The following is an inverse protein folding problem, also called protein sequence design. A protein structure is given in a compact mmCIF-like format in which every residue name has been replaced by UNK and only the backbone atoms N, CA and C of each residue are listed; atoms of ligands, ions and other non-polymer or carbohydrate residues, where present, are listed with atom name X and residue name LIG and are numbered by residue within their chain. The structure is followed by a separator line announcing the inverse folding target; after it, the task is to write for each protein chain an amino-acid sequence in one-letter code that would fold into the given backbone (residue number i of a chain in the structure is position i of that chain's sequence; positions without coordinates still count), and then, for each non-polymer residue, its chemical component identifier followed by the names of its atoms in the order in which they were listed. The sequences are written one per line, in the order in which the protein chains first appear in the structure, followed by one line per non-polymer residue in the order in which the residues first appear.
data_IF_114271385812
#
_entry.id   IF_114271385812
#
_cell.length_a   1.000
_cell.length_b   1.000
_cell.length_c   1.000
_cell.angle_alpha   90.00
_cell.angle_beta   90.00
_cell.angle_gamma   90.00
#
_symmetry.space_group_name_H-M   'P 1'
#
loop_
_entity.id
_entity.type
_entity.pdbx_description
1 polymer ?
#
# COMPACT_ATOMS: atom_id res chain seq x y z
N UNK A 1 -14.03 -20.22 -9.85
CA UNK A 1 -14.39 -19.78 -8.88
C UNK A 1 -14.12 -17.90 -9.32
N UNK A 2 -14.96 -17.43 -9.05
CA UNK A 2 -14.57 -15.78 -8.88
C UNK A 2 -14.89 -15.16 -8.08
N UNK A 3 -14.15 -14.75 -6.88
CA UNK A 3 -14.21 -13.92 -5.67
C UNK A 3 -14.24 -12.41 -5.99
N UNK A 4 -15.32 -11.84 -5.53
CA UNK A 4 -14.84 -10.36 -5.15
C UNK A 4 -13.48 -9.53 -4.22
N UNK A 5 -12.63 -9.53 -4.76
CA UNK A 5 -11.57 -8.97 -3.98
C UNK A 5 -11.46 -7.70 -4.33
N UNK A 6 -12.18 -6.92 -5.05
CA UNK A 6 -12.12 -5.34 -5.10
C UNK A 6 -12.27 -4.65 -3.62
N UNK A 7 -12.02 -3.11 -3.26
CA UNK A 7 -12.18 -2.49 -2.48
C UNK A 7 -12.44 -1.39 -2.73
N UNK A 8 -12.94 -0.45 -1.42
CA UNK A 8 -12.93 0.96 -1.49
C UNK A 8 -12.08 1.52 0.00
N UNK A 9 -12.18 2.89 -0.47
CA UNK A 9 -11.72 3.87 0.55
C UNK A 9 -12.56 4.13 1.62
N UNK A 10 -12.28 3.82 2.92
CA UNK A 10 -13.32 4.50 4.10
C UNK A 10 -12.59 5.98 4.82
N UNK A 11 -13.34 6.72 5.77
CA UNK A 11 -13.10 7.90 6.03
C UNK A 11 -11.86 8.23 6.31
N UNK A 12 -11.01 7.24 7.04
CA UNK A 12 -9.66 7.06 7.22
C UNK A 12 -8.78 6.58 6.35
N UNK A 13 -9.37 6.81 4.98
CA UNK A 13 -8.74 6.54 4.00
C UNK A 13 -7.64 4.89 3.70
N UNK A 14 -8.33 3.98 4.27
CA UNK A 14 -7.85 2.75 4.29
C UNK A 14 -9.05 1.91 3.49
N UNK A 15 -8.55 0.26 2.96
CA UNK A 15 -9.23 0.08 2.09
C UNK A 15 -9.95 -1.14 2.87
N UNK A 16 -11.35 -1.09 2.22
CA UNK A 16 -12.33 -1.45 2.84
C UNK A 16 -12.59 -3.01 2.23
N UNK A 17 -13.22 -4.28 2.21
CA UNK A 17 -13.15 -4.95 1.31
C UNK A 17 -14.93 -4.70 0.55
N UNK A 18 -15.22 -4.88 -0.84
CA UNK A 18 -16.35 -5.31 -0.85
C UNK A 18 -17.04 -6.11 -0.76
N UNK A 19 -16.30 -7.47 -0.36
CA UNK A 19 -16.73 -8.97 0.33
C UNK A 19 -16.27 -9.48 1.47
N UNK A 20 -15.93 -9.01 2.81
CA UNK A 20 -15.05 -9.79 3.54
C UNK A 20 -15.15 -11.32 3.15
N UNK A 21 -16.13 -12.05 3.13
CA UNK A 21 -16.53 -13.13 2.98
C UNK A 21 -15.87 -13.61 2.00
N UNK A 22 -15.58 -13.18 0.25
CA UNK A 22 -15.06 -13.31 -0.86
C UNK A 22 -13.50 -13.01 -1.11
N UNK A 23 -12.95 -12.31 -0.14
CA UNK A 23 -11.62 -11.93 -0.10
C UNK A 23 -11.17 -12.70 0.98
N UNK A 24 -11.55 -13.18 1.96
CA UNK A 24 -11.80 -14.09 2.78
C UNK A 24 -11.36 -16.31 2.07
N UNK A 25 -12.28 -16.29 1.01
CA UNK A 25 -12.29 -17.34 0.09
C UNK A 25 -10.77 -17.26 -0.17
N UNK A 26 -10.47 -15.95 -1.28
CA UNK A 26 -9.95 -15.82 -2.41
C UNK A 26 -8.10 -16.31 -1.53
N UNK A 27 -8.02 -15.65 -0.45
CA UNK A 27 -7.00 -16.12 0.63
C UNK A 27 -6.83 -17.39 0.69
N UNK A 28 -7.95 -18.34 0.90
CA UNK A 28 -8.06 -19.80 1.36
C UNK A 28 -7.83 -20.53 0.15
N UNK A 29 -8.21 -20.17 -0.95
CA UNK A 29 -8.24 -20.49 -2.56
C UNK A 29 -6.74 -20.34 -3.09
N UNK A 30 -6.12 -19.09 -2.93
CA UNK A 30 -4.75 -19.14 -3.37
C UNK A 30 -3.54 -20.14 -2.41
N UNK A 31 -4.01 -19.80 -1.01
CA UNK A 31 -3.09 -20.36 0.32
C UNK A 31 -3.22 -21.92 -0.24
N UNK A 32 -4.25 -22.59 -0.51
CA UNK A 32 -4.09 -24.37 -1.40
C UNK A 32 -3.21 -24.29 -2.55
N UNK A 33 -3.80 -23.22 -3.62
CA UNK A 33 -2.72 -23.36 -5.01
C UNK A 33 -1.12 -23.22 -4.37
N UNK A 34 -0.94 -22.37 -3.60
CA UNK A 34 0.42 -22.20 -3.39
C UNK A 34 1.17 -23.67 -2.34
N UNK A 35 0.23 -24.89 -2.25
CA UNK A 35 0.96 -25.95 -1.66
C UNK A 35 1.36 -27.05 -2.52
N UNK A 36 0.84 -26.53 -3.87
CA UNK A 36 1.50 -27.46 -5.15
C UNK A 36 2.91 -27.59 -6.00
N UNK A 37 3.38 -28.76 -5.27
CA UNK A 37 4.76 -28.76 -5.75
C UNK A 37 5.11 -28.38 -7.07
N UNK A 38 4.49 -28.08 -7.97
CA UNK A 38 4.80 -28.15 -9.26
C UNK A 38 5.33 -26.16 -9.70
N UNK A 39 4.59 -25.50 -8.77
CA UNK A 39 4.74 -24.10 -8.60
C UNK A 39 5.83 -23.49 -8.91
N UNK A 40 6.42 -22.69 -10.03
CA UNK A 40 6.92 -22.01 -10.25
C UNK A 40 6.85 -20.49 -9.46
N UNK A 41 8.49 -20.60 -9.18
CA UNK A 41 8.87 -19.61 -8.18
C UNK A 41 8.33 -17.75 -7.82
N UNK A 42 8.70 -18.09 -9.36
CA UNK A 42 7.79 -16.38 -10.28
C UNK A 42 6.34 -16.45 -9.86
N UNK A 43 5.53 -17.17 -10.03
CA UNK A 43 4.25 -17.11 -9.59
C UNK A 43 3.91 -17.06 -7.94
N UNK A 44 4.76 -18.18 -7.21
CA UNK A 44 4.51 -18.17 -5.82
C UNK A 44 4.84 -16.70 -5.66
N UNK A 45 6.12 -16.22 -5.79
CA UNK A 45 6.26 -14.50 -5.14
C UNK A 45 5.24 -13.78 -5.60
N UNK A 46 4.42 -13.55 -6.91
CA UNK A 46 3.53 -13.38 -7.09
C UNK A 46 2.03 -13.42 -6.15
N UNK A 47 1.92 -14.88 -6.11
CA UNK A 47 0.90 -15.30 -5.08
C UNK A 47 1.34 -14.64 -3.72
N UNK A 48 2.42 -14.66 -3.23
CA UNK A 48 2.18 -14.21 -2.15
C UNK A 48 2.41 -12.76 -1.76
N UNK A 49 2.72 -12.12 -2.63
CA UNK A 49 2.29 -10.39 -2.60
C UNK A 49 0.69 -9.84 -2.68
N UNK A 50 0.53 -10.92 -3.59
CA UNK A 50 -1.38 -10.92 -3.43
C UNK A 50 -2.11 -11.09 -1.82
N UNK A 51 -1.84 -12.42 -1.33
CA UNK A 51 -1.99 -13.18 -0.30
C UNK A 51 -1.78 -11.73 0.85
N UNK A 52 -0.41 -11.06 0.93
CA UNK A 52 -0.01 -10.29 1.36
C UNK A 52 -0.82 -9.18 1.73
N UNK A 53 -1.53 -8.67 0.50
CA UNK A 53 -2.01 -7.39 0.23
C UNK A 53 -3.48 -7.46 1.44
N UNK A 54 -4.06 -8.96 0.74
CA UNK A 54 -5.57 -9.16 0.86
C UNK A 54 -5.54 -9.38 2.21
N UNK A 55 -4.82 -10.40 2.86
CA UNK A 55 -4.93 -10.22 4.25
C UNK A 55 -4.70 -8.93 5.10
N UNK A 56 -3.63 -8.09 4.95
CA UNK A 56 -3.60 -6.24 5.30
C UNK A 56 -6.03 -6.17 5.39
N UNK A 57 -6.43 -6.21 4.07
CA UNK A 57 -7.09 -5.85 4.33
C UNK A 57 -8.31 -6.00 4.85
N UNK A 58 -8.25 -7.62 5.13
CA UNK A 58 -8.82 -8.37 6.23
C UNK A 58 -8.69 -8.63 7.70
N UNK A 59 -7.67 -7.55 7.79
CA UNK A 59 -7.19 -7.38 9.36
C UNK A 59 -6.40 -8.20 9.49
N UNK A 60 -5.76 -9.28 8.93
CA UNK A 60 -5.03 -10.51 9.10
C UNK A 60 -3.31 -9.53 8.68
N UNK A 61 -3.21 -8.90 9.81
CA UNK A 61 -1.72 -8.57 9.52
C UNK A 61 -0.33 -8.98 10.12
N UNK A 62 -0.54 -10.01 10.71
CA UNK A 62 0.69 -11.08 10.94
C UNK A 62 0.74 -11.97 9.45
N UNK A 63 -0.21 -12.18 8.77
CA UNK A 63 -0.39 -13.38 7.81
C UNK A 63 0.74 -12.45 6.35
N UNK A 64 0.00 -10.74 6.63
CA UNK A 64 0.31 -10.38 5.41
C UNK A 64 1.98 -9.71 5.24
N UNK A 65 2.41 -9.61 6.65
CA UNK A 65 4.03 -9.57 6.99
C UNK A 65 5.09 -10.60 6.57
N UNK A 66 4.06 -11.61 6.74
CA UNK A 66 4.96 -13.24 6.42
C UNK A 66 4.90 -13.03 4.86
N UNK A 67 3.40 -13.23 4.39
CA UNK A 67 3.68 -13.45 2.47
C UNK A 67 4.31 -12.26 2.15
N UNK A 68 4.19 -11.09 2.63
CA UNK A 68 5.08 -10.16 1.52
C UNK A 68 6.94 -10.25 1.82
N UNK A 69 7.12 -10.46 3.34
CA UNK A 69 8.60 -10.72 3.17
C UNK A 69 8.97 -11.87 2.45
N UNK A 70 7.91 -12.62 2.23
CA UNK A 70 7.72 -14.35 1.34
C UNK A 70 8.31 -14.16 0.19
N UNK A 71 7.34 -13.03 -0.52
CA UNK A 71 7.51 -12.31 -1.50
C UNK A 71 8.60 -11.69 -2.01
N UNK A 72 9.24 -10.67 -1.13
CA UNK A 72 10.50 -9.96 -0.93
C UNK A 72 11.42 -11.44 -1.62
N UNK A 73 11.68 -12.20 -0.42
CA UNK A 73 12.71 -13.26 -0.74
C UNK A 73 12.49 -13.63 -2.33
N UNK A 74 11.78 -14.22 -2.17
CA UNK A 74 11.43 -14.91 -3.59
C UNK A 74 11.72 -14.35 -5.03
N UNK A 75 11.29 -12.69 -4.81
CA UNK A 75 11.75 -11.84 -5.96
C UNK A 75 13.19 -11.53 -6.25
N UNK A 76 13.51 -11.43 -4.98
CA UNK A 76 15.48 -10.77 -4.72
C UNK A 76 16.42 -11.91 -5.22
N UNK A 77 15.65 -13.30 -4.62
CA UNK A 77 16.48 -14.47 -5.20
C UNK A 77 16.51 -14.55 -6.99
N UNK A 78 15.29 -14.15 -7.78
CA UNK A 78 14.65 -13.97 -8.63
C UNK A 78 15.82 -12.71 -9.56
N UNK A 79 16.56 -11.87 -8.68
CA UNK A 79 16.88 -10.51 -9.45
C UNK A 79 15.40 -10.00 -9.74
N UNK A 80 14.67 -9.81 -9.54
CA UNK A 80 13.34 -8.73 -9.54
C UNK A 80 13.20 -7.28 -9.02
N UNK A 81 13.85 -6.53 -9.27
CA UNK A 81 14.26 -5.69 -8.60
C UNK A 81 12.90 -5.04 -8.49
N UNK A 82 11.96 -4.49 -9.39
CA UNK A 82 10.52 -4.48 -9.21
C UNK A 82 9.83 -4.95 -8.48
N UNK A 83 9.57 -6.35 -8.61
CA UNK A 83 8.45 -6.80 -7.59
C UNK A 83 9.18 -7.03 -6.36
N UNK A 84 10.56 -6.64 -5.89
CA UNK A 84 11.16 -6.47 -4.55
C UNK A 84 10.87 -5.25 -4.23
N UNK A 85 10.55 -4.20 -4.66
CA UNK A 85 10.30 -2.60 -4.27
C UNK A 85 8.83 -2.31 -4.50
N UNK A 86 8.31 -3.48 -5.37
CA UNK A 86 6.59 -3.39 -5.07
C UNK A 86 6.38 -3.88 -3.86
N UNK A 87 6.77 -5.07 -3.57
CA UNK A 87 6.45 -5.79 -2.22
C UNK A 87 6.83 -5.31 -1.01
N UNK A 88 7.81 -4.20 -0.85
CA UNK A 88 8.14 -3.91 0.07
C UNK A 88 7.20 -2.25 0.51
N UNK A 89 6.79 -1.65 -0.60
CA UNK A 89 6.08 -0.53 -0.55
C UNK A 89 4.63 -1.11 0.28
N UNK A 90 4.32 -2.29 -0.41
CA UNK A 90 2.80 -2.77 0.37
C UNK A 90 3.34 -3.47 1.73
N UNK A 91 4.48 -3.86 2.20
CA UNK A 91 4.99 -4.02 3.28
C UNK A 91 5.08 -2.92 4.34
N UNK A 92 5.73 -1.95 3.68
CA UNK A 92 5.29 -0.56 4.60
C UNK A 92 4.32 -0.27 4.86
N UNK A 93 3.56 -0.60 4.06
CA UNK A 93 1.55 -0.34 4.41
C UNK A 93 1.18 -1.00 5.11
N UNK A 94 1.42 -2.43 5.27
CA UNK A 94 1.19 -3.20 6.40
C UNK A 94 1.11 -2.61 7.71
N UNK A 95 2.53 -2.49 8.30
CA UNK A 95 3.03 -1.90 9.20
C UNK A 95 2.31 -0.49 9.50
N UNK A 96 2.05 0.36 8.71
CA UNK A 96 1.14 1.47 8.87
C UNK A 96 -0.16 0.97 9.51
N UNK A 97 -0.81 0.05 8.99
CA UNK A 97 -1.81 -0.70 9.36
C UNK A 97 -1.80 -1.10 10.87
N UNK A 98 -1.16 -1.59 10.94
CA UNK A 98 -0.72 -2.12 12.25
C UNK A 98 -0.34 -1.17 13.20
N UNK A 99 -0.38 -0.09 12.85
CA UNK A 99 0.28 1.16 13.72
C UNK A 99 1.49 1.35 14.02
N UNK A 100 2.26 0.09 13.88
CA UNK A 100 3.96 0.28 13.98
C UNK A 100 4.18 1.14 12.88
N UNK A 101 4.05 2.62 13.36
CA UNK A 101 4.26 3.61 12.38
C UNK A 101 6.53 4.19 12.72
N UNK A 102 6.67 3.52 13.42
CA UNK A 102 8.30 3.16 13.49
C UNK A 102 8.94 2.65 12.35
N UNK A 103 8.45 1.46 11.99
CA UNK A 103 9.09 0.63 11.40
C UNK A 103 8.48 1.34 9.73
N UNK A 104 6.96 1.42 9.57
CA UNK A 104 6.32 1.50 8.39
C UNK A 104 6.95 3.32 8.11
N UNK A 105 7.62 4.22 8.69
CA UNK A 105 8.23 5.70 8.71
C UNK A 105 9.39 5.31 8.08
N UNK A 106 10.13 4.55 8.51
CA UNK A 106 11.58 4.23 8.01
C UNK A 106 11.53 3.18 6.89
N UNK A 107 10.85 2.31 6.59
CA UNK A 107 10.21 1.80 5.30
C UNK A 107 10.33 2.89 4.19
N UNK A 108 9.35 3.69 4.46
CA UNK A 108 9.06 4.53 3.29
C UNK A 108 10.08 5.43 3.15
N UNK A 109 10.54 6.13 3.90
CA UNK A 109 12.38 7.07 3.90
C UNK A 109 13.12 6.11 3.05
N UNK A 110 13.35 4.91 3.31
CA UNK A 110 14.59 3.73 2.57
C UNK A 110 13.68 3.87 0.78
N UNK A 111 12.28 3.45 0.57
CA UNK A 111 11.67 3.51 -0.28
C UNK A 111 12.16 5.12 -1.47
N UNK A 112 11.99 5.90 -0.81
CA UNK A 112 11.94 7.59 -0.94
C UNK A 112 13.12 7.34 -1.57
N UNK A 113 14.64 7.55 -0.47
CA UNK A 113 16.11 7.57 -1.03
C UNK A 113 16.09 7.13 -2.01
N UNK A 114 16.10 5.08 -2.29
CA UNK A 114 16.17 4.40 -3.18
C UNK A 114 15.70 4.79 -4.27
N UNK A 115 14.52 5.45 -4.50
CA UNK A 115 13.59 6.27 -5.45
C UNK A 115 14.56 7.65 -6.14
N UNK A 116 14.24 8.56 -5.47
CA UNK A 116 15.52 9.57 -5.68
C UNK A 116 16.69 9.43 -6.31
N UNK A 117 17.57 8.82 -5.13
CA UNK A 117 19.02 8.49 -5.70
C UNK A 117 19.16 7.38 -6.96
N UNK A 118 18.27 7.07 -7.06
CA UNK A 118 18.66 5.89 -8.45
C UNK A 118 17.89 5.78 -9.76
N UNK A 119 16.57 7.01 -9.63
CA UNK A 119 15.94 6.93 -10.39
C UNK A 119 14.93 5.64 -10.67
N UNK A 120 15.30 4.12 -9.31
CA UNK A 120 14.89 3.09 -9.42
C UNK A 120 13.35 3.23 -8.91
N UNK A 121 12.35 3.45 -9.70
CA UNK A 121 10.96 3.57 -9.08
C UNK A 121 9.72 3.21 -9.90
N UNK A 122 10.44 2.46 -10.93
CA UNK A 122 9.06 1.61 -12.00
C UNK A 122 7.99 2.63 -12.73
N UNK A 123 8.38 4.16 -12.37
CA UNK A 123 7.09 4.74 -12.69
C UNK A 123 6.06 4.52 -11.69
N UNK A 124 6.55 4.36 -10.74
CA UNK A 124 5.26 3.81 -9.46
C UNK A 124 5.47 4.75 -8.01
N UNK A 125 6.28 6.46 -8.49
CA UNK A 125 6.31 7.09 -7.52
C UNK A 125 5.00 7.39 -7.23
N UNK A 126 4.26 7.95 -7.93
CA UNK A 126 2.85 8.55 -7.68
C UNK A 126 2.44 7.17 -6.14
N UNK A 127 2.63 6.17 -6.40
CA UNK A 127 2.12 5.44 -5.04
C UNK A 127 2.91 5.10 -4.07
N UNK A 128 4.17 5.46 -4.59
CA UNK A 128 5.00 5.97 -2.90
C UNK A 128 4.62 7.20 -2.48
N UNK A 129 4.04 8.29 -3.09
CA UNK A 129 4.07 9.99 -2.34
C UNK A 129 2.61 9.29 -1.78
N UNK A 130 1.24 8.71 -2.58
CA UNK A 130 0.01 8.46 -2.16
C UNK A 130 0.42 8.04 -0.86
N UNK A 131 1.40 6.70 -0.25
CA UNK A 131 0.92 5.28 0.69
C UNK A 131 1.72 6.49 1.94
N UNK A 132 2.86 7.06 1.22
CA UNK A 132 3.75 7.77 2.51
C UNK A 132 2.90 9.06 3.18
N UNK A 133 1.73 9.84 2.50
CA UNK A 133 1.09 10.51 2.52
C UNK A 133 0.00 9.87 3.68
N UNK A 134 -0.99 8.60 3.36
CA UNK A 134 -1.46 7.89 4.17
C UNK A 134 -1.03 7.64 5.43
N UNK A 135 0.36 6.69 5.17
CA UNK A 135 1.33 6.71 6.61
C UNK A 135 1.27 7.73 7.67
N UNK A 136 1.29 9.08 6.87
CA UNK A 136 1.58 10.55 8.22
C UNK A 136 0.43 11.01 8.49
N UNK A 137 -0.88 10.77 7.67
CA UNK A 137 -2.50 10.94 7.62
C UNK A 137 -2.18 9.94 8.72
N UNK A 138 -2.17 8.39 8.96
CA UNK A 138 -2.73 7.79 9.93
C UNK A 138 -1.82 8.20 11.62
N UNK A 139 -0.61 9.03 11.37
CA UNK A 139 -0.37 9.87 12.54
C UNK A 139 -0.75 10.99 13.01
N UNK A 140 -2.04 11.52 12.49
CA UNK A 140 -2.56 12.88 12.65
C UNK A 140 -1.24 13.90 12.04
N UNK A 141 -0.33 13.35 11.53
CA UNK A 141 0.39 14.48 10.89
C UNK A 141 -0.37 15.22 9.26
N UNK A 142 -1.27 16.21 9.96
CA UNK A 142 -1.97 16.55 8.44
C UNK A 142 -0.85 17.34 7.61
N UNK A 143 -0.09 18.52 8.39
CA UNK A 143 0.31 19.13 7.81
C UNK A 143 1.35 18.77 6.99
N UNK A 144 2.03 17.46 7.16
CA UNK A 144 3.16 16.81 6.73
C UNK A 144 2.75 15.62 5.42
N UNK A 145 1.37 15.65 5.75
CA UNK A 145 1.18 14.37 4.98
C UNK A 145 0.21 15.09 3.51
N UNK A 146 0.29 16.58 3.28
CA UNK A 146 -0.49 17.13 2.56
C UNK A 146 0.14 17.25 1.48
N UNK A 147 1.54 17.25 1.26
CA UNK A 147 2.36 17.64 0.03
C UNK A 147 3.01 16.34 -0.34
N UNK A 148 2.85 15.11 0.06
CA UNK A 148 3.01 13.98 -0.45
C UNK A 148 1.43 13.66 -1.22
N UNK A 149 0.59 13.91 -1.00
CA UNK A 149 -0.67 13.60 -1.87
C UNK A 149 -0.42 14.76 -3.05
N UNK A 150 -0.56 16.37 -2.68
CA UNK A 150 -0.38 16.88 -3.99
C UNK A 150 1.16 16.41 -4.90
N UNK A 151 1.91 15.73 -4.33
CA UNK A 151 3.13 15.20 -5.52
C UNK A 151 2.54 14.09 -5.92
N UNK A 152 1.67 13.33 -5.23
CA UNK A 152 1.26 12.09 -6.47
C UNK A 152 0.11 12.27 -7.17
N UNK A 153 -0.45 13.30 -6.68
CA UNK A 153 -1.74 14.20 -7.66
C UNK A 153 -1.16 14.63 -9.00
N UNK A 154 0.12 15.37 -8.79
CA UNK A 154 0.91 16.36 -9.59
C UNK A 154 1.65 14.86 -11.06
N UNK A 155 1.81 13.96 -10.53
CA UNK A 155 2.14 12.75 -11.32
C UNK A 155 0.94 12.15 -11.73
N UNK A 156 0.01 12.10 -11.40
CA UNK A 156 -1.31 10.96 -11.61
C UNK A 156 -2.22 12.08 -12.77
N UNK A 157 -2.62 13.38 -12.31
CA UNK A 157 -2.66 14.37 -13.42
C UNK A 157 -2.04 14.28 -15.02
N UNK A 158 -0.76 13.92 -14.81
CA UNK A 158 0.05 13.77 -16.45
C UNK A 158 -0.65 12.48 -16.84
N UNK A 159 -0.91 11.34 -15.88
CA UNK A 159 -1.16 10.27 -16.95
C UNK A 159 -2.48 10.14 -17.37
N UNK A 160 -3.55 11.09 -16.90
CA UNK A 160 -4.92 10.92 -16.97
C UNK A 160 -5.82 10.33 -16.08
N UNK A 161 -5.48 9.43 -15.74
CA UNK A 161 -5.99 8.23 -14.40
C UNK A 161 -6.86 8.70 -13.28
N UNK A 162 -8.00 8.96 -13.93
CA UNK A 162 -9.08 9.51 -13.50
C UNK A 162 -9.09 9.27 -11.82
N UNK A 163 -9.47 7.73 -11.72
CA UNK A 163 -9.65 7.20 -10.57
C UNK A 163 -8.02 7.40 -9.48
N UNK A 164 -7.02 7.59 -9.98
CA UNK A 164 -5.78 7.36 -8.99
C UNK A 164 -6.03 9.12 -8.40
N UNK A 165 -6.44 10.28 -9.32
CA UNK A 165 -6.74 11.92 -9.29
C UNK A 165 -7.43 11.84 -8.49
N UNK A 166 -8.56 11.29 -8.27
CA UNK A 166 -9.76 11.08 -7.75
C UNK A 166 -9.83 10.77 -6.36
N UNK A 167 -8.31 9.76 -5.70
CA UNK A 167 -7.76 9.06 -4.58
C UNK A 167 -7.31 10.11 -4.31
N UNK A 168 -6.36 11.36 -4.74
CA UNK A 168 -5.36 11.96 -4.63
C UNK A 168 -6.39 13.18 -3.82
N UNK A 169 -7.06 13.47 -4.46
CA UNK A 169 -8.12 15.14 -4.29
C UNK A 169 -9.10 14.60 -2.74
N UNK A 170 -9.33 13.60 -2.61
CA UNK A 170 -10.21 12.96 -1.44
C UNK A 170 -9.05 12.79 -0.32
N UNK A 171 -7.78 12.48 -0.76
CA UNK A 171 -6.71 12.56 0.37
C UNK A 171 -6.48 13.99 0.98
N UNK A 172 -6.11 14.85 -0.17
CA UNK A 172 -6.12 16.01 -0.02
C UNK A 172 -7.16 16.92 1.08
N UNK A 173 -8.38 16.75 0.77
CA UNK A 173 -9.12 17.28 0.93
C UNK A 173 -9.39 16.93 2.46
N UNK A 174 -9.03 15.74 3.03
CA UNK A 174 -9.13 15.06 4.43
C UNK A 174 -8.27 15.85 5.31
N UNK A 175 -7.20 16.03 4.72
CA UNK A 175 -5.76 16.90 5.64
C UNK A 175 -6.51 18.35 5.65
N UNK A 176 -6.97 18.63 4.76
CA UNK A 176 -7.00 20.33 4.98
C UNK A 176 -8.63 19.96 5.96
N UNK A 177 -9.31 19.56 5.67
CA UNK A 177 -10.16 19.70 6.82
C UNK A 177 -10.14 19.29 7.98
N UNK A 178 -8.91 18.51 8.07
CA UNK A 178 -8.51 18.60 9.50
C UNK A 178 -7.19 19.65 10.06
N UNK A 179 -6.86 20.21 9.45
CA UNK A 179 -5.66 21.34 9.47
C UNK A 179 -6.42 22.43 9.81
N UNK A 180 -8.36 22.69 9.30
CA UNK A 180 -8.68 24.19 9.57
C UNK A 180 -9.15 24.15 10.42
N UNK A 181 -10.05 22.33 11.02
CA UNK A 181 -10.40 22.44 12.53
C UNK A 181 -9.14 22.25 13.46
N UNK A 182 -8.09 22.32 13.51
CA UNK A 182 -7.01 22.11 14.22
C UNK A 182 -6.55 23.57 14.37
N UNK A 183 -6.88 24.68 13.26
CA UNK A 183 -5.92 25.77 13.21
C UNK A 183 -7.62 26.95 14.14
N UNK A 184 -8.69 26.33 14.12
CA UNK A 184 -10.10 27.10 14.58
C UNK A 184 -10.19 26.89 16.37
N UNK A 185 -9.37 25.69 16.60
CA UNK A 185 -9.54 25.77 18.13
C UNK A 185 -8.88 25.98 19.04
N UNK A 186 -7.25 26.75 18.25
CA UNK A 186 -6.63 27.65 18.42
C UNK A 186 -7.01 29.07 18.72
N UNK A 187 -8.32 29.39 18.46
CA UNK A 187 -8.64 31.06 18.76
C UNK A 187 -9.74 31.13 19.58
#
# INVERSE_FOLDING_TARGET
MHFNCTFYFDDDLREVPHSLSDMCNAIAYIKEQTQSDQQNQEELGRQYGMLGVYSRIVGNYADSITYLTSAISIHSAMNNAKQVWINKLRLAHSYQWMRNFHTSNRMFDDLLEHAISNDQHFNLLDFLYQHYGKNLYDQYKYESALPWFEKALKIRTKSENEELIHSSQIAIDACIKHILKESGKSS
#
